data_IF_331893815118
#
_entry.id   IF_331893815118
#
_cell.length_a   1.000
_cell.length_b   1.000
_cell.length_c   1.000
_cell.angle_alpha   90.00
_cell.angle_beta   90.00
_cell.angle_gamma   90.00
#
_symmetry.space_group_name_H-M   'P 1'
#
loop_
_entity.id
_entity.type
_entity.pdbx_description
1 polymer ?
#
# COMPACT_ATOMS: atom_id res chain seq x y z
N UNK A 1 -15.85 -21.61 -11.41
CA UNK A 1 -15.21 -20.24 -10.91
C UNK A 1 -16.91 -20.36 -9.32
N UNK A 2 -16.15 -20.11 -8.73
CA UNK A 2 -17.01 -20.82 -7.28
C UNK A 2 -17.76 -19.41 -6.68
N UNK A 3 -18.97 -19.38 -6.79
CA UNK A 3 -19.84 -18.44 -5.96
C UNK A 3 -19.52 -17.64 -5.02
N UNK A 4 -18.90 -18.60 -3.91
CA UNK A 4 -18.88 -17.99 -2.70
C UNK A 4 -17.16 -17.27 -2.78
N UNK A 5 -16.33 -17.25 -3.91
CA UNK A 5 -14.88 -16.42 -3.95
C UNK A 5 -15.24 -15.57 -4.68
N UNK A 6 -17.01 -15.00 -5.68
CA UNK A 6 -17.59 -14.00 -6.13
C UNK A 6 -18.37 -13.15 -5.00
N UNK A 7 -18.78 -13.50 -4.30
CA UNK A 7 -19.86 -13.16 -2.82
C UNK A 7 -19.24 -12.05 -1.72
N UNK A 8 -18.12 -12.98 -1.26
CA UNK A 8 -16.97 -12.53 0.04
C UNK A 8 -16.36 -11.81 -0.76
N UNK A 9 -15.92 -11.72 -1.81
CA UNK A 9 -14.62 -10.75 -2.84
C UNK A 9 -15.81 -9.58 -3.24
N UNK A 10 -16.74 -8.85 -3.03
CA UNK A 10 -17.56 -8.06 -3.04
C UNK A 10 -16.99 -6.77 -2.19
N UNK A 11 -16.44 -5.66 -3.07
CA UNK A 11 -16.03 -4.38 -2.29
C UNK A 11 -16.65 -4.08 -0.95
N UNK A 12 -18.05 -3.98 -1.13
CA UNK A 12 -19.11 -3.64 0.19
C UNK A 12 -19.37 -4.64 1.28
N UNK A 13 -19.31 -5.92 1.00
CA UNK A 13 -19.11 -6.76 1.71
C UNK A 13 -17.33 -6.61 2.75
N UNK A 14 -16.69 -6.42 2.10
CA UNK A 14 -15.54 -6.45 2.12
C UNK A 14 -14.97 -5.24 3.46
N UNK A 15 -15.12 -4.10 2.84
CA UNK A 15 -15.90 -2.49 3.60
C UNK A 15 -16.52 -2.77 4.93
N UNK A 16 -17.54 -3.40 5.25
CA UNK A 16 -18.23 -4.23 6.01
C UNK A 16 -17.48 -4.39 7.35
N UNK A 17 -16.76 -5.85 6.87
CA UNK A 17 -16.14 -6.29 7.96
C UNK A 17 -14.42 -5.85 7.99
N UNK A 18 -14.07 -5.10 7.28
CA UNK A 18 -13.12 -4.31 7.72
C UNK A 18 -13.05 -3.12 8.36
N UNK A 19 -14.40 -2.71 8.96
CA UNK A 19 -14.70 -1.34 9.09
C UNK A 19 -14.59 -0.09 8.22
N UNK A 20 -14.57 -0.54 7.28
CA UNK A 20 -13.92 0.96 5.84
C UNK A 20 -15.28 1.27 5.63
N UNK A 21 -15.65 1.83 6.53
CA UNK A 21 -16.95 3.04 6.63
C UNK A 21 -16.67 4.06 5.55
N UNK A 22 -15.62 4.59 4.97
CA UNK A 22 -14.92 5.73 4.15
C UNK A 22 -14.62 5.39 2.78
N UNK A 23 -14.25 3.76 2.54
CA UNK A 23 -13.85 3.08 1.41
C UNK A 23 -12.13 3.46 1.04
N UNK A 24 -11.35 3.98 2.39
CA UNK A 24 -10.01 4.50 1.74
C UNK A 24 -9.04 3.30 2.66
N UNK A 25 -9.76 2.32 3.20
CA UNK A 25 -9.16 1.11 4.04
C UNK A 25 -8.33 -0.07 2.89
N UNK A 26 -8.53 -1.05 3.71
CA UNK A 26 -7.94 -1.61 2.96
C UNK A 26 -8.20 -2.79 2.23
N UNK A 27 -10.01 -2.33 2.15
CA UNK A 27 -10.82 -3.39 0.86
C UNK A 27 -11.08 -3.00 -0.18
N UNK A 28 -10.74 -1.43 -0.66
CA UNK A 28 -10.51 -1.06 -2.29
C UNK A 28 -9.08 -1.15 -2.69
N UNK A 29 -8.26 -1.54 -1.83
CA UNK A 29 -6.53 -1.98 -2.39
C UNK A 29 -6.55 -3.08 -3.16
N UNK A 30 -6.20 -2.21 -4.66
CA UNK A 30 -6.40 -3.64 -5.59
C UNK A 30 -5.21 -4.49 -5.68
N UNK A 31 -4.95 -5.90 -6.42
CA UNK A 31 -4.52 -6.67 -6.27
C UNK A 31 -2.56 -6.52 -6.66
N UNK A 32 -2.80 -5.64 -7.62
CA UNK A 32 -1.33 -4.79 -8.39
C UNK A 32 -1.03 -4.10 -7.17
N UNK A 33 -1.92 -3.01 -6.26
CA UNK A 33 -1.14 -2.49 -5.16
C UNK A 33 -0.30 -3.25 -3.99
N UNK A 34 -1.31 -4.60 -3.58
CA UNK A 34 -0.61 -5.56 -2.69
C UNK A 34 0.72 -6.32 -3.19
N UNK A 35 0.76 -6.40 -4.30
CA UNK A 35 2.36 -6.88 -4.93
C UNK A 35 3.29 -5.68 -4.68
N UNK A 36 3.05 -4.31 -4.82
CA UNK A 36 3.92 -3.65 -4.80
C UNK A 36 5.01 -3.85 -3.82
N UNK A 37 6.28 -3.79 -3.90
CA UNK A 37 6.97 -3.58 -2.92
C UNK A 37 8.04 -2.44 -2.77
N UNK A 38 8.24 -1.94 -1.58
CA UNK A 38 9.04 -1.00 -1.46
C UNK A 38 10.35 -1.01 -2.30
N UNK A 39 11.00 0.57 -2.98
CA UNK A 39 11.90 -0.18 -3.42
C UNK A 39 13.47 -0.32 -2.69
N UNK A 40 13.70 0.21 -1.36
CA UNK A 40 14.08 -0.47 -0.47
C UNK A 40 14.36 -1.65 0.32
N UNK A 41 13.30 -2.90 0.03
CA UNK A 41 13.30 -3.70 0.19
C UNK A 41 14.33 -4.70 -0.28
N UNK A 42 15.21 -4.59 -0.87
CA UNK A 42 16.88 -5.14 -1.33
C UNK A 42 17.98 -4.22 -0.80
N UNK A 43 17.79 -2.96 0.12
CA UNK A 43 18.54 -2.50 0.89
C UNK A 43 19.40 -2.78 1.72
N UNK A 44 20.97 -3.02 1.66
CA UNK A 44 21.38 -3.71 2.91
C UNK A 44 21.40 -2.64 4.25
N UNK A 45 21.37 -1.21 4.19
CA UNK A 45 20.64 -0.49 5.18
C UNK A 45 20.36 0.78 4.18
N UNK A 46 19.66 1.62 5.52
CA UNK A 46 19.22 2.68 5.33
C UNK A 46 20.16 3.48 6.14
N UNK A 47 20.58 4.97 5.56
CA UNK A 47 21.43 6.04 5.99
C UNK A 47 21.13 7.32 5.74
N UNK A 48 21.50 7.98 6.63
CA UNK A 48 21.22 9.66 6.38
C UNK A 48 22.15 10.07 5.39
N UNK A 49 21.68 10.52 4.60
CA UNK A 49 22.58 11.54 3.15
C UNK A 49 21.82 13.00 3.28
N UNK A 50 22.62 13.79 2.51
CA UNK A 50 22.34 15.07 2.06
C UNK A 50 21.97 15.24 0.76
N UNK A 51 21.04 15.70 0.32
CA UNK A 51 19.64 16.27 -0.78
C UNK A 51 20.79 16.56 -1.76
N UNK A 52 21.45 16.07 -2.88
CA UNK A 52 22.21 16.65 -3.62
C UNK A 52 21.72 17.51 -4.34
N UNK A 53 20.70 18.10 -4.76
CA UNK A 53 19.81 18.81 -5.54
C UNK A 53 19.72 20.34 -5.61
N UNK A 54 19.35 20.50 -4.68
CA UNK A 54 19.37 22.36 -4.09
C UNK A 54 20.85 22.76 -3.01
N UNK A 55 20.64 24.10 -3.40
CA UNK A 55 21.83 24.08 -2.53
C UNK A 55 21.87 24.31 -1.04
N UNK A 56 20.66 23.87 -0.68
CA UNK A 56 20.46 23.89 1.05
C UNK A 56 20.78 23.03 1.68
N UNK A 57 21.26 21.52 0.69
CA UNK A 57 21.67 20.66 1.53
C UNK A 57 20.39 19.31 2.25
N UNK A 58 19.01 19.68 2.24
CA UNK A 58 18.69 19.01 3.19
C UNK A 58 19.15 17.59 3.65
N UNK A 59 19.45 17.28 4.98
CA UNK A 59 19.36 16.29 5.44
C UNK A 59 18.41 15.65 6.30
N UNK A 60 17.96 14.18 6.45
CA UNK A 60 17.14 13.99 7.42
C UNK A 60 17.33 14.19 8.84
#
# INVERSE_FOLDING_TARGET
>A
MEAKKTFLSWPVVRQFQSGDFLGRGPAVTSERTRGLKPRTSTADRVVQSVCPYCAVGCGP
#
